data_IF_475049963216
#
_entry.id   IF_475049963216
#
_cell.length_a   1.000
_cell.length_b   1.000
_cell.length_c   1.000
_cell.angle_alpha   90.00
_cell.angle_beta   90.00
_cell.angle_gamma   90.00
#
_symmetry.space_group_name_H-M   'P 1'
#
loop_
_entity.id
_entity.type
_entity.pdbx_description
1 polymer ?
#
# COMPACT_ATOMS: atom_id res chain seq x y z
N UNK A 1 2.77 12.70 -14.36
CA UNK A 1 4.02 11.82 -14.77
C UNK A 1 3.81 11.33 -13.25
N UNK A 2 3.38 9.83 -13.18
CA UNK A 2 2.54 9.32 -11.90
C UNK A 2 3.71 7.94 -12.80
N UNK A 3 4.54 7.73 -11.71
CA UNK A 3 5.80 7.06 -11.92
C UNK A 3 5.82 6.12 -10.85
N UNK A 4 5.94 4.92 -10.75
CA UNK A 4 6.13 3.84 -9.38
C UNK A 4 6.82 4.65 -8.30
N UNK A 5 8.00 5.28 -8.45
CA UNK A 5 8.67 6.28 -7.34
C UNK A 5 7.95 6.62 -6.51
N UNK A 6 7.13 7.51 -6.77
CA UNK A 6 5.82 8.43 -6.13
C UNK A 6 4.98 7.52 -4.99
N UNK A 7 4.22 6.45 -5.61
CA UNK A 7 4.13 5.30 -5.06
C UNK A 7 4.90 4.57 -3.75
N UNK A 8 5.98 3.96 -4.11
CA UNK A 8 7.04 4.11 -3.39
C UNK A 8 7.01 4.64 -2.34
N UNK A 9 8.16 6.08 -2.30
CA UNK A 9 7.75 7.17 -1.41
C UNK A 9 6.44 7.05 -0.36
N UNK A 10 5.30 7.27 -1.04
CA UNK A 10 4.17 7.44 -0.40
C UNK A 10 3.60 6.11 0.67
N UNK A 11 4.62 5.17 0.36
CA UNK A 11 4.07 3.77 1.26
C UNK A 11 4.90 3.97 2.37
N UNK A 12 6.84 4.01 1.71
CA UNK A 12 7.44 4.61 2.41
C UNK A 12 7.02 5.29 3.58
N UNK A 13 6.58 6.40 3.99
CA UNK A 13 6.13 7.72 4.46
C UNK A 13 5.08 7.16 5.58
N UNK A 14 4.17 6.36 5.00
CA UNK A 14 2.76 5.83 5.58
C UNK A 14 3.28 4.83 6.20
N UNK A 15 4.05 3.92 5.92
CA UNK A 15 5.01 3.00 6.84
C UNK A 15 5.90 3.24 7.74
N UNK A 16 6.35 4.61 8.06
CA UNK A 16 7.54 5.06 8.62
C UNK A 16 7.57 4.92 9.78
N UNK A 17 8.12 4.22 10.66
CA UNK A 17 7.80 3.77 11.86
C UNK A 17 7.37 2.31 12.14
N UNK A 18 6.29 2.03 11.47
CA UNK A 18 5.67 0.76 11.53
C UNK A 18 6.61 -0.57 11.24
N UNK A 19 6.78 -1.50 12.24
CA UNK A 19 7.44 -2.27 12.42
C UNK A 19 6.74 -4.06 12.05
N UNK A 20 6.92 -5.20 11.52
CA UNK A 20 6.42 -6.02 11.43
C UNK A 20 6.62 -6.91 12.33
N UNK A 21 6.01 -8.26 13.13
CA UNK A 21 6.12 -8.83 13.99
C UNK A 21 7.35 -9.32 14.36
N UNK A 22 8.47 -9.16 13.53
CA UNK A 22 9.84 -9.33 13.38
C UNK A 22 10.84 -8.20 13.97
N UNK A 23 10.21 -7.61 14.18
CA UNK A 23 10.50 -6.04 14.39
C UNK A 23 11.24 -5.45 12.64
N UNK A 24 11.24 -6.16 12.01
CA UNK A 24 11.85 -5.33 10.84
C UNK A 24 10.78 -4.25 9.83
N UNK A 25 10.98 -3.38 9.13
CA UNK A 25 10.57 -2.16 9.13
C UNK A 25 9.33 -2.90 7.65
N UNK A 26 7.64 -2.51 8.07
CA UNK A 26 6.83 -3.03 6.83
C UNK A 26 6.74 -2.77 5.56
N UNK A 27 7.63 -1.53 5.33
CA UNK A 27 7.68 -1.40 4.05
C UNK A 27 7.93 -2.67 3.24
N UNK A 28 8.96 -3.08 3.28
CA UNK A 28 9.98 -4.42 2.86
C UNK A 28 8.83 -5.79 2.45
N UNK A 29 7.72 -5.38 3.28
CA UNK A 29 6.48 -6.22 2.14
C UNK A 29 5.81 -5.86 1.20
N UNK A 30 5.09 -4.71 1.26
CA UNK A 30 4.47 -4.25 -0.04
C UNK A 30 5.74 -4.16 -1.15
N UNK A 31 7.17 -3.83 -1.00
CA UNK A 31 8.36 -3.77 -1.67
C UNK A 31 8.15 -4.91 -2.47
N UNK A 32 8.16 -6.10 -1.78
CA UNK A 32 8.50 -7.53 -1.88
C UNK A 32 7.05 -7.86 -3.34
N UNK A 33 5.83 -7.39 -2.90
CA UNK A 33 4.39 -7.69 -3.63
C UNK A 33 4.87 -6.95 -4.90
N UNK A 34 5.53 -5.74 -5.34
CA UNK A 34 5.28 -4.96 -6.44
C UNK A 34 6.41 -5.38 -7.11
N UNK A 35 7.67 -6.10 -6.52
CA UNK A 35 8.94 -6.82 -7.03
C UNK A 35 8.11 -8.31 -7.98
N UNK A 36 7.12 -8.93 -7.44
CA UNK A 36 6.04 -10.19 -7.98
C UNK A 36 5.66 -9.56 -9.50
N UNK A 37 5.49 -8.28 -9.74
CA UNK A 37 4.72 -7.83 -10.56
C UNK A 37 5.24 -7.01 -12.08
N UNK A 38 5.00 -7.33 -12.97
CA UNK A 38 5.96 -6.93 -14.19
C UNK A 38 5.19 -5.88 -14.98
N UNK A 39 3.75 -5.09 -14.96
CA UNK A 39 3.50 -4.15 -15.33
C UNK A 39 3.76 -3.07 -14.75
N UNK A 40 4.06 -1.73 -14.78
CA UNK A 40 4.10 -0.84 -13.92
C UNK A 40 3.10 -0.39 -12.96
N UNK A 41 1.83 -0.47 -13.70
CA UNK A 41 0.75 -0.10 -12.87
C UNK A 41 0.06 -0.89 -11.88
N UNK A 42 0.63 -2.53 -12.36
CA UNK A 42 0.28 -3.68 -11.10
C UNK A 42 1.07 -3.30 -10.12
N UNK A 43 2.51 -2.99 -10.37
CA UNK A 43 4.20 -2.61 -9.22
C UNK A 43 3.40 -1.34 -8.58
N UNK A 44 2.24 -0.58 -8.85
CA UNK A 44 1.78 0.45 -8.14
C UNK A 44 0.53 0.31 -7.59
N UNK A 45 -0.03 -0.66 -7.48
CA UNK A 45 -1.31 -1.28 -6.99
C UNK A 45 -0.50 -1.88 -5.91
N UNK A 46 0.10 -2.97 -6.43
CA UNK A 46 1.06 -3.56 -5.60
C UNK A 46 1.84 -2.92 -3.97
N UNK A 47 2.42 -1.89 -4.10
CA UNK A 47 2.84 -1.02 -3.24
C UNK A 47 1.99 -0.05 -2.47
N UNK A 48 0.97 -0.13 -2.97
CA UNK A 48 0.22 0.77 -2.13
C UNK A 48 -1.67 -0.01 -1.44
N UNK A 49 -1.63 -1.13 -1.72
CA UNK A 49 -2.51 -2.11 -1.57
C UNK A 49 -2.46 -2.11 0.28
N UNK A 50 -1.53 -2.31 0.48
CA UNK A 50 -1.42 -2.11 2.42
C UNK A 50 -1.15 -0.94 2.75
N UNK A 51 -0.54 0.09 2.24
CA UNK A 51 -0.79 1.37 2.32
C UNK A 51 -2.15 1.87 2.91
N UNK A 52 -3.19 1.63 1.79
CA UNK A 52 -4.72 1.77 1.94
C UNK A 52 -5.16 1.05 3.31
N UNK A 53 -4.65 -0.05 3.57
CA UNK A 53 -5.62 -1.10 3.95
C UNK A 53 -5.13 -1.14 5.42
N UNK A 54 -3.25 -0.61 6.03
CA UNK A 54 -2.50 -0.19 7.08
C UNK A 54 -2.92 0.86 7.59
N UNK A 55 -2.77 1.80 6.90
CA UNK A 55 -2.93 2.92 7.18
C UNK A 55 -3.90 4.15 7.24
N UNK A 56 -3.58 5.17 7.29
CA UNK A 56 -4.94 6.40 7.28
C UNK A 56 -5.22 7.06 5.42
N UNK A 57 -4.39 6.24 4.92
CA UNK A 57 -4.14 6.98 3.21
C UNK A 57 -5.54 6.52 2.20
N UNK A 58 -6.56 7.34 1.94
CA UNK A 58 -7.58 6.85 1.34
C UNK A 58 -7.74 7.36 -0.18
N UNK A 59 -8.53 6.47 -0.91
CA UNK A 59 -8.49 6.61 -2.08
C UNK A 59 -8.18 7.99 -2.91
N UNK A 60 -9.58 8.94 -1.79
CA UNK A 60 -9.93 10.16 -2.29
C UNK A 60 -8.49 10.93 -2.32
N UNK A 61 -7.54 10.68 -1.33
CA UNK A 61 -6.07 11.32 -1.26
C UNK A 61 -5.15 10.95 -2.27
N UNK A 62 -5.45 9.50 -2.68
CA UNK A 62 -4.73 9.28 -3.90
C UNK A 62 -4.77 9.55 -5.26
N UNK A 63 -6.51 9.81 -5.40
CA UNK A 63 -6.73 10.98 -6.46
C UNK A 63 -6.02 12.49 -6.45
N UNK A 64 -5.91 12.89 -5.70
CA UNK A 64 -5.28 14.06 -5.35
C UNK A 64 -3.81 14.36 -5.66
N UNK A 65 -3.08 13.02 -5.46
CA UNK A 65 -2.13 12.47 -5.91
C UNK A 65 -1.37 12.70 -7.75
N UNK A 66 -2.44 12.07 -7.96
CA UNK A 66 -2.68 11.83 -9.63
C UNK A 66 -2.36 10.15 -9.80
N UNK A 67 -3.60 9.26 -8.90
CA UNK A 67 -3.61 8.00 -9.23
C UNK A 67 -4.76 8.21 -9.59
N UNK A 68 -4.55 7.30 -11.02
CA UNK A 68 -5.62 6.57 -11.60
C UNK A 68 -6.53 6.01 -10.49
N UNK A 69 -8.36 5.48 -10.54
CA UNK A 69 -9.12 4.68 -9.63
C UNK A 69 -8.52 3.40 -9.96
N UNK A 70 -7.91 2.70 -10.94
CA UNK A 70 -7.57 1.41 -10.77
C UNK A 70 -6.98 0.41 -9.39
N UNK A 71 -6.72 1.64 -8.52
CA UNK A 71 -6.59 0.80 -7.21
C UNK A 71 -7.59 0.58 -6.14
N UNK A 72 -7.46 -0.72 -6.71
CA UNK A 72 -8.93 -1.40 -6.24
C UNK A 72 -8.44 -2.25 -4.61
N UNK A 73 -8.34 -1.13 -3.20
CA UNK A 73 -8.29 -1.79 -2.07
C UNK A 73 -9.46 -2.50 -1.61
N UNK A 74 -8.69 -4.39 -1.68
CA UNK A 74 -9.09 -5.24 -1.22
C UNK A 74 -9.94 -5.34 0.32
N UNK A 75 -10.60 -4.23 1.12
CA UNK A 75 -11.15 -4.55 1.85
C UNK A 75 -12.51 -5.52 1.93
N UNK A 76 -11.63 -6.71 1.64
CA UNK A 76 -12.38 -8.25 1.80
C UNK A 76 -11.63 -8.17 3.40
N UNK A 77 -12.85 -8.11 3.91
CA UNK A 77 -12.84 -8.98 5.17
C UNK A 77 -11.82 -8.82 6.32
N UNK A 78 -11.59 -7.68 6.82
CA UNK A 78 -11.12 -7.29 8.07
C UNK A 78 -12.10 -8.47 9.10
N UNK A 79 -11.78 -9.67 9.38
CA UNK A 79 -12.80 -10.82 9.78
C UNK A 79 -13.02 -10.42 11.41
N UNK A 80 -13.54 -10.00 11.92
CA UNK A 80 -13.95 -10.38 13.25
C UNK A 80 -12.63 -11.25 14.17
N UNK A 81 -11.89 -10.31 14.43
CA UNK A 81 -10.83 -10.02 15.96
C UNK A 81 -11.54 -9.56 17.45
N UNK A 82 -12.41 -9.04 17.69
CA UNK A 82 -13.73 -8.98 18.52
C UNK A 82 -13.83 -10.34 19.31
N UNK A 83 -12.38 -10.80 19.66
CA UNK A 83 -12.29 -12.17 20.62
C UNK A 83 -13.47 -11.96 21.89
N UNK A 84 -14.64 -13.14 21.90
CA UNK A 84 -15.24 -13.47 23.43
C UNK A 84 -14.25 -13.81 23.71
#
# INVERSE_FOLDING_TARGET
MSTLNKAIELAALFHEGQKDKSGQPYILHPLRVMMSLEAEDAKIVGVLHDTIEDTELTLERLKNEGFSNTIHSRRSDKCDKTRS
#
